data_IF_811172065509
#
_entry.id   IF_811172065509
#
_cell.length_a   1.000
_cell.length_b   1.000
_cell.length_c   1.000
_cell.angle_alpha   90.00
_cell.angle_beta   90.00
_cell.angle_gamma   90.00
#
_symmetry.space_group_name_H-M   'P 1'
#
loop_
_entity.id
_entity.type
_entity.pdbx_description
1 polymer ?
#
# COMPACT_ATOMS: atom_id res chain seq x y z
N UNK A 1 -2.45 -3.44 25.23
CA UNK A 1 -1.53 -2.04 25.27
C UNK A 1 -0.30 -2.64 23.83
N UNK A 2 -0.54 -2.81 22.74
CA UNK A 2 0.75 -3.45 22.35
C UNK A 2 1.70 -1.60 21.98
N UNK A 3 3.26 -1.84 21.70
CA UNK A 3 4.02 -0.83 22.08
C UNK A 3 4.32 -0.45 21.01
N UNK A 4 3.86 1.19 20.89
CA UNK A 4 3.92 1.88 19.55
C UNK A 4 6.15 2.35 19.63
N UNK A 5 6.77 2.56 20.73
CA UNK A 5 8.14 2.29 20.81
C UNK A 5 8.90 1.90 19.39
N UNK A 6 9.09 2.44 18.76
CA UNK A 6 9.90 1.94 18.01
C UNK A 6 9.93 1.90 16.36
N UNK A 7 8.28 2.27 16.04
CA UNK A 7 8.11 2.36 14.70
C UNK A 7 8.16 3.86 14.33
N UNK A 8 9.43 4.21 13.05
CA UNK A 8 10.41 5.28 12.65
C UNK A 8 10.45 5.12 11.28
N UNK A 9 11.05 5.95 10.57
CA UNK A 9 11.27 6.28 9.29
C UNK A 9 11.73 5.30 8.06
N UNK A 10 12.06 3.89 9.14
CA UNK A 10 12.60 2.73 8.74
C UNK A 10 11.63 2.30 8.37
N UNK A 11 10.33 1.41 8.53
CA UNK A 11 8.78 1.39 8.60
C UNK A 11 8.05 1.58 6.98
N UNK A 12 9.20 3.08 6.91
CA UNK A 12 8.41 3.42 4.77
C UNK A 12 9.03 2.44 3.95
N UNK A 13 10.68 2.05 3.71
CA UNK A 13 11.45 1.23 3.55
C UNK A 13 11.00 -0.43 3.01
N UNK A 14 10.16 -0.52 4.74
CA UNK A 14 9.72 -1.70 4.57
C UNK A 14 9.33 -2.81 3.01
N UNK A 15 9.75 -3.94 2.91
CA UNK A 15 9.31 -4.63 1.73
C UNK A 15 7.69 -4.79 2.10
N UNK A 16 6.95 -4.47 0.92
CA UNK A 16 5.63 -4.93 1.16
C UNK A 16 5.46 -6.48 0.81
N UNK A 17 5.57 -7.01 0.01
CA UNK A 17 5.74 -8.52 -0.81
C UNK A 17 6.85 -9.52 0.31
N UNK A 18 6.75 -10.61 0.38
CA UNK A 18 7.57 -11.51 1.32
C UNK A 18 7.61 -11.38 1.79
N UNK A 19 7.58 -10.10 3.07
CA UNK A 19 7.64 -9.66 4.43
C UNK A 19 7.38 -10.35 5.83
N UNK A 20 7.96 -10.96 6.41
CA UNK A 20 7.56 -12.09 6.85
C UNK A 20 6.99 -11.61 8.54
N UNK A 21 7.31 -10.03 8.46
CA UNK A 21 7.18 -9.19 10.26
C UNK A 21 5.77 -8.49 9.87
N UNK A 22 5.60 -8.12 8.57
CA UNK A 22 3.74 -7.53 8.56
C UNK A 22 3.27 -8.89 9.03
N UNK A 23 2.12 -8.36 9.78
CA UNK A 23 1.31 -9.05 10.47
C UNK A 23 0.21 -10.65 9.20
N UNK A 24 0.35 -9.60 8.23
CA UNK A 24 -0.66 -10.14 6.99
C UNK A 24 -0.14 -10.87 6.03
N UNK A 25 1.62 -11.04 6.73
CA UNK A 25 2.28 -11.69 4.88
C UNK A 25 2.99 -13.50 5.95
N UNK A 26 2.39 -13.47 7.51
CA UNK A 26 2.80 -14.31 8.13
C UNK A 26 2.17 -15.66 8.15
N UNK A 27 0.94 -15.66 6.96
CA UNK A 27 0.37 -16.83 7.19
C UNK A 27 -0.46 -17.43 8.29
N UNK A 28 -0.86 -16.47 9.07
CA UNK A 28 -1.46 -16.87 10.02
C UNK A 28 -3.19 -16.84 10.00
N UNK A 29 -3.55 -16.54 8.62
CA UNK A 29 -5.40 -16.80 7.79
C UNK A 29 -4.61 -17.16 6.64
N UNK A 30 -5.44 -17.95 6.00
CA UNK A 30 -4.82 -18.62 4.65
C UNK A 30 -5.00 -17.42 3.80
N UNK A 31 -4.00 -17.49 3.27
CA UNK A 31 -2.98 -16.42 2.15
C UNK A 31 -2.49 -14.71 2.51
N UNK A 32 -0.99 -14.71 2.41
CA UNK A 32 -0.74 -13.56 2.61
C UNK A 32 -1.05 -12.61 1.60
N UNK A 33 -0.65 -11.25 1.75
CA UNK A 33 -1.28 -10.25 0.96
C UNK A 33 -0.47 -10.38 -1.01
N UNK A 34 0.59 -11.11 -0.82
CA UNK A 34 0.40 -11.77 -2.46
C UNK A 34 -0.57 -12.07 -3.01
N UNK A 35 -1.37 -13.23 -2.34
CA UNK A 35 -2.47 -14.39 -2.56
C UNK A 35 -3.85 -13.15 -2.74
N UNK A 36 -4.39 -12.42 -2.12
CA UNK A 36 -4.87 -11.86 -1.25
C UNK A 36 -4.72 -10.50 -2.46
N UNK A 37 -3.94 -10.05 -3.01
CA UNK A 37 -4.10 -8.72 -4.07
C UNK A 37 -2.73 -9.20 -4.94
N UNK A 38 -2.84 -10.29 -5.95
CA UNK A 38 -2.00 -10.55 -7.07
C UNK A 38 -1.82 -9.32 -8.10
N UNK A 39 -3.02 -8.40 -8.16
CA UNK A 39 -3.20 -7.27 -9.03
C UNK A 39 -2.46 -6.00 -8.80
N UNK A 40 -2.10 -6.21 -7.63
CA UNK A 40 -1.05 -4.92 -6.53
C UNK A 40 0.06 -5.57 -6.58
N UNK A 41 0.30 -6.50 -6.73
CA UNK A 41 1.68 -7.36 -6.29
C UNK A 41 2.73 -7.61 -8.31
N UNK A 42 1.55 -7.66 -9.39
CA UNK A 42 1.84 -7.41 -10.42
C UNK A 42 2.84 -5.93 -10.63
N UNK A 43 2.11 -4.68 -9.60
CA UNK A 43 3.33 -3.03 -10.32
C UNK A 43 4.47 -3.19 -9.76
N UNK A 44 5.33 -3.16 -10.78
CA UNK A 44 6.41 -3.05 -11.10
C UNK A 44 7.08 -1.89 -9.79
N UNK A 45 5.91 -0.75 -9.35
CA UNK A 45 6.83 0.18 -8.64
C UNK A 45 6.09 0.14 -7.36
N UNK A 46 5.23 -0.88 -6.95
CA UNK A 46 4.57 -1.40 -5.48
C UNK A 46 5.45 -1.86 -4.98
N UNK A 47 6.41 -1.50 -4.43
CA UNK A 47 7.93 -2.56 -3.52
C UNK A 47 7.78 -2.32 -1.65
N UNK A 48 7.38 -1.40 -1.24
CA UNK A 48 7.57 -1.43 0.02
C UNK A 48 6.10 -0.52 0.23
N UNK A 49 6.01 -0.43 1.88
CA UNK A 49 5.20 -0.03 2.48
C UNK A 49 4.76 1.55 1.98
N UNK A 50 5.73 2.17 2.27
CA UNK A 50 5.94 4.16 1.84
C UNK A 50 5.57 4.15 0.22
N UNK A 51 5.60 3.39 -0.36
CA UNK A 51 5.20 3.42 -1.53
C UNK A 51 3.44 3.45 -1.95
N UNK A 52 3.62 2.25 -0.98
CA UNK A 52 1.72 1.84 -1.05
C UNK A 52 1.15 2.84 -0.18
N UNK A 53 1.58 3.81 0.92
CA UNK A 53 1.34 4.95 1.72
C UNK A 53 0.95 6.32 0.74
N UNK A 54 1.93 6.27 -0.04
CA UNK A 54 1.92 7.50 -1.23
C UNK A 54 0.88 7.12 -2.53
N UNK A 55 0.78 5.87 -2.76
CA UNK A 55 -0.24 5.23 -3.58
C UNK A 55 -1.83 6.00 -3.22
N UNK A 56 -1.82 5.71 -1.97
CA UNK A 56 -3.27 5.56 -1.54
C UNK A 56 -3.52 6.94 -1.06
N UNK A 57 -2.68 7.72 -0.30
CA UNK A 57 -2.56 9.12 -0.04
C UNK A 57 -3.10 9.99 -1.39
N UNK A 58 -2.65 9.70 -2.81
CA UNK A 58 -2.18 10.59 -4.11
C UNK A 58 -4.21 9.91 -4.34
N UNK A 59 -4.51 8.73 -3.99
CA UNK A 59 -5.54 8.52 -4.22
C UNK A 59 -6.98 9.11 -3.47
N UNK A 60 -6.63 9.92 -2.71
CA UNK A 60 -7.55 10.29 -1.61
C UNK A 60 -8.68 11.32 -2.28
N UNK A 61 -8.24 12.04 -3.34
CA UNK A 61 -9.38 12.74 -4.27
C UNK A 61 -10.55 11.67 -4.79
N UNK A 62 -10.08 10.48 -5.37
CA UNK A 62 -10.65 9.39 -6.07
C UNK A 62 -11.65 9.07 -5.09
N UNK A 63 -11.06 8.59 -3.81
CA UNK A 63 -12.06 8.45 -2.76
C UNK A 63 -13.16 9.33 -2.21
N UNK A 64 -12.77 10.26 -1.96
CA UNK A 64 -13.79 11.44 -1.52
C UNK A 64 -15.00 11.57 -3.26
N UNK A 65 -14.51 11.69 -4.49
CA UNK A 65 -15.69 11.55 -5.57
C UNK A 65 -16.04 10.15 -5.25
N UNK A 66 -16.04 8.86 -5.03
CA UNK A 66 -16.59 8.00 -5.36
C UNK A 66 -17.68 8.20 -4.34
N UNK A 67 -16.95 8.12 -2.56
CA UNK A 67 -17.99 8.22 -1.38
C UNK A 67 -19.14 9.14 -1.95
N UNK A 68 -18.87 10.41 -2.60
CA UNK A 68 -19.91 11.24 -2.53
C UNK A 68 -21.02 10.93 -3.83
N UNK A 69 -21.21 9.30 -4.00
CA UNK A 69 -22.24 9.12 -4.96
C UNK A 69 -22.41 7.51 -4.01
N UNK A 70 -23.60 7.15 -3.85
CA UNK A 70 -24.64 6.32 -4.01
C UNK A 70 -23.80 5.10 -4.33
N UNK A 71 -23.66 3.43 -3.80
CA UNK A 71 -23.31 2.88 -4.42
C UNK A 71 -24.23 2.27 -5.66
N UNK A 72 -23.20 2.06 -7.04
CA UNK A 72 -23.56 1.79 -7.39
C UNK A 72 -23.98 2.69 -8.82
N UNK A 73 -24.20 4.12 -8.41
CA UNK A 73 -24.40 5.18 -8.86
C UNK A 73 -23.06 5.93 -9.98
N UNK A 74 -22.50 5.34 -9.61
CA UNK A 74 -21.09 5.95 -10.51
C UNK A 74 -21.30 6.19 -12.25
N UNK A 75 -21.63 7.02 -12.41
CA UNK A 75 -22.06 7.43 -13.91
C UNK A 75 -20.51 6.97 -14.37
N UNK A 76 -20.68 6.78 -15.78
CA UNK A 76 -19.14 7.07 -16.79
C UNK A 76 -18.46 8.02 -16.55
N UNK A 77 -19.16 9.58 -16.65
CA UNK A 77 -18.29 10.82 -16.62
C UNK A 77 -17.76 10.76 -15.68
N UNK A 78 -18.19 10.35 -14.29
CA UNK A 78 -17.79 10.25 -12.97
C UNK A 78 -16.47 8.99 -13.32
N UNK A 79 -16.56 7.84 -13.61
CA UNK A 79 -15.49 6.93 -13.60
C UNK A 79 -14.31 7.26 -14.43
N UNK A 80 -14.63 8.04 -15.42
CA UNK A 80 -13.87 8.82 -16.40
C UNK A 80 -12.70 9.67 -15.69
N UNK A 81 -13.44 10.60 -15.21
CA UNK A 81 -12.53 11.36 -14.29
C UNK A 81 -11.75 10.76 -13.21
N UNK A 82 -12.32 9.87 -12.11
CA UNK A 82 -11.32 8.88 -11.01
C UNK A 82 -10.11 8.51 -11.99
N UNK A 83 -10.23 7.68 -13.33
CA UNK A 83 -9.38 6.97 -13.99
C UNK A 83 -8.20 7.94 -14.11
N UNK A 84 -8.43 9.06 -14.50
CA UNK A 84 -7.67 10.44 -15.35
C UNK A 84 -7.17 10.54 -14.17
N UNK A 85 -7.71 11.28 -12.72
CA UNK A 85 -6.98 11.80 -11.63
C UNK A 85 -5.96 10.73 -11.38
N UNK A 86 -6.44 9.32 -11.12
CA UNK A 86 -5.84 8.31 -10.69
C UNK A 86 -4.22 7.76 -11.93
N UNK A 87 -4.43 8.22 -13.13
CA UNK A 87 -3.20 8.17 -13.97
C UNK A 87 -2.31 9.54 -13.40
N UNK A 88 -2.76 10.61 -13.75
CA UNK A 88 -2.04 11.87 -13.24
C UNK A 88 -1.56 11.73 -11.73
N UNK A 89 -1.72 10.89 -10.72
CA UNK A 89 -1.49 11.30 -9.55
C UNK A 89 -0.76 9.82 -8.79
N UNK A 90 -0.93 9.04 -9.20
CA UNK A 90 -0.25 7.03 -8.80
C UNK A 90 0.32 6.98 -10.02
N UNK A 91 -0.03 6.72 -11.27
CA UNK A 91 0.84 5.92 -12.13
C UNK A 91 1.97 6.01 -13.14
N UNK A 92 1.58 7.63 -12.95
CA UNK A 92 3.01 8.31 -13.59
C UNK A 92 4.10 8.80 -12.73
N UNK A 93 3.34 9.72 -11.82
CA UNK A 93 4.45 10.15 -10.59
C UNK A 93 4.89 8.99 -9.58
N UNK A 94 4.18 8.01 -9.26
CA UNK A 94 4.39 7.03 -8.26
C UNK A 94 5.21 5.91 -8.53
N UNK A 95 3.90 5.42 -9.50
CA UNK A 95 4.76 3.87 -10.14
C UNK A 95 5.41 3.98 -11.38
N UNK A 96 5.57 4.77 -11.95
CA UNK A 96 6.82 5.62 -13.69
C UNK A 96 5.90 4.54 -14.06
N UNK A 97 4.39 4.04 -14.71
CA UNK A 97 3.91 3.29 -14.92
C UNK A 97 2.82 4.75 -16.13
N UNK A 98 3.51 4.52 -16.99
CA UNK A 98 3.16 5.75 -18.32
C UNK A 98 1.97 4.76 -19.42
N UNK A 99 1.91 3.49 -19.42
CA UNK A 99 1.49 2.75 -20.24
C UNK A 99 0.43 2.15 -19.21
N UNK A 100 -1.07 2.05 -20.13
CA UNK A 100 -2.34 1.33 -19.02
C UNK A 100 -2.42 0.17 -19.51
N UNK A 101 -1.85 -0.32 -21.08
CA UNK A 101 -1.82 -1.83 -21.12
C UNK A 101 -1.14 -3.10 -20.38
N UNK A 102 0.35 -1.60 -19.51
CA UNK A 102 1.13 -2.74 -18.55
C UNK A 102 0.53 -2.81 -16.97
N UNK A 103 -0.91 -1.86 -16.75
CA UNK A 103 -1.57 -2.40 -15.38
C UNK A 103 -2.28 -3.45 -15.69
N UNK A 104 -2.61 -4.34 -14.38
CA UNK A 104 -3.30 -5.22 -14.25
C UNK A 104 -5.00 -4.97 -14.34
N UNK A 105 -5.91 -5.32 -15.08
CA UNK A 105 -7.36 -5.10 -15.70
C UNK A 105 -8.31 -4.79 -14.36
N UNK A 106 -7.54 -5.28 -13.23
CA UNK A 106 -8.52 -4.77 -12.42
C UNK A 106 -8.09 -3.72 -11.51
N UNK A 107 -6.80 -2.88 -11.92
CA UNK A 107 -6.52 -1.57 -11.62
C UNK A 107 -6.70 -1.00 -12.80
N UNK A 108 -7.17 -0.90 -13.81
CA UNK A 108 -7.19 0.25 -15.13
C UNK A 108 -8.25 1.11 -14.75
N UNK A 109 -9.13 1.35 -13.49
CA UNK A 109 -10.23 1.81 -13.27
C UNK A 109 -9.79 2.58 -12.44
N UNK A 110 -10.03 3.73 -12.17
CA UNK A 110 -9.57 4.42 -10.63
C UNK A 110 -10.49 4.32 -9.51
N UNK A 111 -11.33 4.32 -9.33
CA UNK A 111 -12.53 4.37 -8.64
C UNK A 111 -11.59 1.85 -7.82
N UNK A 112 -11.64 1.66 -9.22
CA UNK A 112 -11.27 -0.25 -8.51
C UNK A 112 -9.75 -0.02 -7.92
N UNK A 113 -8.76 0.78 -8.73
CA UNK A 113 -7.60 0.86 -8.08
C UNK A 113 -7.88 1.69 -6.23
N UNK A 114 -8.77 2.48 -6.81
CA UNK A 114 -8.76 3.18 -5.08
C UNK A 114 -9.47 2.24 -3.79
N UNK A 115 -10.40 1.54 -4.31
CA UNK A 115 -10.66 0.05 -3.37
C UNK A 115 -9.53 -0.99 -2.85
N UNK A 116 -9.06 -1.20 -4.12
CA UNK A 116 -8.17 -2.47 -3.84
C UNK A 116 -6.78 -1.55 -2.88
N UNK A 117 -6.35 -0.40 -2.95
CA UNK A 117 -5.02 0.35 -2.41
C UNK A 117 -5.77 0.27 -1.37
N UNK A 118 -7.17 0.86 -0.52
CA UNK A 118 -7.94 0.74 0.25
C UNK A 118 -7.90 -0.58 1.12
N UNK A 119 -8.31 -1.77 0.74
CA UNK A 119 -8.28 -3.14 1.14
C UNK A 119 -6.69 -3.32 1.42
N UNK A 120 -6.04 -2.84 0.78
CA UNK A 120 -4.50 -3.38 1.11
C UNK A 120 -4.25 -2.62 2.23
N UNK A 121 -4.48 -1.33 2.22
CA UNK A 121 -3.66 -0.59 3.83
C UNK A 121 -4.84 -0.87 4.93
N UNK A 122 -5.46 -1.42 4.70
CA UNK A 122 -6.84 -1.98 6.10
C UNK A 122 -5.95 -3.12 6.46
N UNK A 123 -5.08 -3.83 5.89
CA UNK A 123 -4.58 -5.04 6.19
C UNK A 123 -3.47 -4.88 7.13
N UNK A 124 -2.36 -3.63 6.54
CA UNK A 124 -1.37 -3.17 7.15
C UNK A 124 -1.83 -2.59 8.53
N UNK A 125 -1.21 -3.19 9.81
CA UNK A 125 -0.83 -2.39 11.21
C UNK A 125 -1.53 -1.16 10.89
N UNK A 126 -1.97 -0.53 12.00
CA UNK A 126 -2.15 1.16 11.41
C UNK A 126 -1.29 2.05 12.05
N UNK A 127 -0.59 1.63 13.07
CA UNK A 127 0.41 2.38 13.58
C UNK A 127 1.36 2.13 12.79
N UNK A 128 1.69 0.78 11.82
CA UNK A 128 2.81 1.38 10.73
C UNK A 128 2.38 2.02 9.53
N UNK A 129 0.96 2.80 8.86
CA UNK A 129 0.69 3.56 8.29
C UNK A 129 1.21 4.72 8.56
N UNK A 130 0.35 5.29 9.86
CA UNK A 130 0.58 6.19 10.73
C UNK A 130 2.20 6.65 10.27
N UNK A 131 2.99 5.91 11.09
CA UNK A 131 4.55 5.91 10.53
C UNK A 131 5.20 6.23 9.06
N UNK A 132 4.42 5.68 8.26
CA UNK A 132 5.03 5.68 6.87
C UNK A 132 4.56 6.77 6.80
N UNK A 133 3.12 7.30 6.95
CA UNK A 133 2.29 8.89 6.51
C UNK A 133 3.27 9.75 6.99
N UNK A 134 3.65 9.74 8.18
CA UNK A 134 4.51 10.86 8.82
C UNK A 134 5.88 10.86 8.29
N UNK A 135 6.30 9.94 8.32
CA UNK A 135 7.95 9.95 7.01
C UNK A 135 7.35 10.64 5.97
N UNK A 136 6.45 10.24 5.35
CA UNK A 136 6.00 11.31 3.93
C UNK A 136 6.36 12.66 3.93
N UNK A 137 5.01 12.79 5.10
CA UNK A 137 5.41 14.76 4.91
C UNK A 137 6.63 15.13 5.94
N UNK A 138 7.04 14.41 6.27
CA UNK A 138 8.51 15.26 6.93
C UNK A 138 10.08 14.00 6.58
N UNK A 139 9.96 14.13 5.56
CA UNK A 139 11.14 13.31 4.72
C UNK A 139 12.76 14.36 5.69
N UNK A 140 13.41 13.52 6.75
CA UNK A 140 14.00 13.85 7.37
C UNK A 140 14.42 13.61 8.96
N UNK A 141 13.63 12.24 9.66
CA UNK A 141 14.18 11.78 10.27
C UNK A 141 14.89 11.05 10.45
N UNK A 142 16.03 10.34 10.55
CA UNK A 142 17.09 9.32 10.60
C UNK A 142 16.38 8.47 10.87
N UNK A 143 16.59 7.75 9.44
CA UNK A 143 16.25 6.09 9.43
C UNK A 143 16.91 5.63 10.24
N UNK A 144 16.61 5.22 11.87
CA UNK A 144 17.15 4.32 12.92
C UNK A 144 16.56 3.29 12.00
N UNK A 145 17.31 1.83 12.15
CA UNK A 145 17.52 0.84 12.00
C UNK A 145 15.90 -0.14 12.98
N UNK A 146 15.62 -0.70 12.14
CA UNK A 146 14.29 -1.69 12.83
C UNK A 146 14.59 -2.07 14.30
N UNK A 147 13.59 -1.47 15.48
CA UNK A 147 14.43 -2.13 16.96
C UNK A 147 14.61 -3.65 16.96
N UNK A 148 15.77 -4.08 17.53
CA UNK A 148 16.66 -5.31 17.88
C UNK A 148 15.21 -6.64 17.62
N UNK A 149 14.05 -6.60 18.59
CA UNK A 149 12.89 -7.63 18.34
C UNK A 149 12.37 -7.28 16.98
N UNK A 150 12.48 -6.72 16.09
CA UNK A 150 11.76 -6.33 15.09
C UNK A 150 13.05 -7.00 13.73
N UNK A 151 13.98 -6.89 13.92
CA UNK A 151 14.92 -7.61 13.24
C UNK A 151 15.31 -9.67 13.79
N UNK A 152 15.13 -9.35 15.08
CA UNK A 152 14.85 -10.97 15.40
C UNK A 152 13.85 -11.62 14.76
N UNK A 153 12.50 -10.75 14.97
CA UNK A 153 10.94 -11.09 14.17
C UNK A 153 11.42 -11.47 12.76
N UNK A 154 12.17 -10.77 12.13
CA UNK A 154 12.55 -10.70 10.83
C UNK A 154 13.49 -12.25 10.69
N UNK A 155 14.58 -12.29 11.12
CA UNK A 155 15.52 -13.40 10.92
C UNK A 155 15.08 -14.83 11.21
N UNK A 156 13.97 -14.55 12.24
CA UNK A 156 13.49 -16.16 12.87
C UNK A 156 12.53 -16.67 12.15
N UNK A 157 11.62 -15.31 11.41
CA UNK A 157 10.46 -16.09 10.28
C UNK A 157 11.66 -16.45 9.18
N UNK A 158 12.79 -15.64 8.57
CA UNK A 158 13.30 -15.99 7.50
C UNK A 158 13.34 -17.30 7.71
N UNK A 159 14.14 -18.32 8.63
CA UNK A 159 14.47 -19.63 9.27
C UNK A 159 13.31 -19.98 9.52
N UNK A 160 11.81 -19.83 9.39
CA UNK A 160 11.00 -20.94 9.67
C UNK A 160 10.35 -21.43 8.26
N UNK A 161 10.68 -20.70 7.37
CA UNK A 161 10.27 -20.80 5.78
C UNK A 161 11.67 -21.12 5.03
N UNK A 162 12.57 -22.00 5.43
CA UNK A 162 13.73 -22.87 4.41
C UNK A 162 13.34 -24.25 5.28
#
# INVERSE_FOLDING_TARGET
MTPTHGLGPWCFALPLWGNPVLPCAAGLQAGGLERDFPALMALPGLLTLGTAVRCWEALAAVRQLVASKPAGALGPRLARRCTIQYKRSVLRPILRITDMARVPPELQSGPDAAAQFSALLARVPAAWRVAASATLHAPGGAASAPPAPQMDAWRNARVGLR
#
